data_IF_894067385845
#
_entry.id   IF_894067385845
#
_cell.length_a   1.000
_cell.length_b   1.000
_cell.length_c   1.000
_cell.angle_alpha   90.00
_cell.angle_beta   90.00
_cell.angle_gamma   90.00
#
_symmetry.space_group_name_H-M   'P 1'
#
loop_
_entity.id
_entity.type
_entity.pdbx_description
1 polymer ?
#
# COMPACT_ATOMS: atom_id res chain seq x y z
N UNK A 1 -69.90 28.03 13.50
CA UNK A 1 -68.54 27.64 13.25
C UNK A 1 -67.05 28.08 13.79
N UNK A 2 -66.76 28.25 15.35
CA UNK A 2 -65.75 28.23 15.62
C UNK A 2 -65.87 27.74 16.76
N UNK A 3 -65.63 26.36 17.49
CA UNK A 3 -65.31 25.91 18.95
C UNK A 3 -64.47 24.79 18.73
N UNK A 4 -63.66 24.44 17.57
CA UNK A 4 -62.78 23.97 17.38
C UNK A 4 -61.40 23.82 17.74
N UNK A 5 -60.76 25.22 17.12
CA UNK A 5 -59.23 26.00 17.78
C UNK A 5 -58.79 25.82 19.30
N UNK A 6 -59.63 25.89 20.11
CA UNK A 6 -59.54 26.49 21.69
C UNK A 6 -58.47 25.17 22.45
N UNK A 7 -59.20 23.98 22.31
CA UNK A 7 -58.60 23.06 22.89
C UNK A 7 -56.90 22.67 22.34
N UNK A 8 -56.45 22.74 21.22
CA UNK A 8 -55.39 22.41 20.73
C UNK A 8 -54.39 23.56 21.01
N UNK A 9 -55.04 25.13 21.06
CA UNK A 9 -54.17 26.15 21.67
C UNK A 9 -53.89 26.24 23.20
N UNK A 10 -54.83 25.85 24.39
CA UNK A 10 -54.69 25.64 25.05
C UNK A 10 -53.59 24.38 25.40
N UNK A 11 -53.79 22.96 24.91
CA UNK A 11 -52.57 22.30 25.13
C UNK A 11 -50.88 22.60 24.70
N UNK A 12 -50.97 23.84 23.61
CA UNK A 12 -49.54 24.41 23.20
C UNK A 12 -49.19 25.26 24.81
N UNK A 13 -50.15 26.16 24.82
CA UNK A 13 -49.81 27.30 26.02
C UNK A 13 -49.43 26.49 27.61
N UNK A 14 -50.16 25.17 27.80
CA UNK A 14 -49.93 24.54 28.46
C UNK A 14 -48.68 23.89 28.44
N UNK A 15 -48.53 23.47 27.30
CA UNK A 15 -46.74 22.78 27.43
C UNK A 15 -45.81 23.86 27.64
N UNK A 16 -45.74 25.03 26.57
CA UNK A 16 -44.77 26.25 26.86
C UNK A 16 -44.88 26.23 27.77
N UNK A 17 -45.78 26.91 28.94
CA UNK A 17 -45.29 27.47 30.13
C UNK A 17 -45.44 25.73 31.12
N UNK A 18 -45.51 25.18 30.92
CA UNK A 18 -44.44 24.35 31.96
C UNK A 18 -42.98 23.92 31.29
N UNK A 19 -42.37 23.90 30.17
CA UNK A 19 -41.20 23.97 29.91
C UNK A 19 -40.61 25.17 30.37
N UNK A 20 -41.39 26.36 29.99
CA UNK A 20 -40.74 27.36 30.64
C UNK A 20 -40.55 28.12 32.15
N UNK A 21 -41.40 27.35 33.02
CA UNK A 21 -41.00 27.04 34.39
C UNK A 21 -40.74 26.24 35.31
N UNK A 22 -40.22 24.91 34.22
CA UNK A 22 -39.27 24.10 34.80
C UNK A 22 -37.75 24.25 34.14
N UNK A 23 -37.75 25.06 33.16
CA UNK A 23 -36.36 25.54 33.23
C UNK A 23 -35.61 25.46 34.06
N UNK A 24 -35.15 25.65 35.02
CA UNK A 24 -34.46 25.62 36.02
C UNK A 24 -34.49 24.37 36.79
N UNK A 25 -35.04 23.42 36.38
CA UNK A 25 -35.21 22.15 36.67
C UNK A 25 -34.80 20.98 35.58
N UNK A 26 -34.71 21.53 34.42
CA UNK A 26 -33.95 20.94 33.25
C UNK A 26 -32.72 20.91 33.06
N UNK A 27 -31.82 22.05 33.62
CA UNK A 27 -30.29 22.26 33.83
C UNK A 27 -30.04 21.47 34.41
N UNK A 28 -30.30 20.87 36.06
CA UNK A 28 -29.93 19.60 36.91
C UNK A 28 -30.36 18.32 36.62
N UNK A 29 -30.46 17.93 35.31
CA UNK A 29 -30.87 16.37 35.11
C UNK A 29 -29.37 15.59 35.06
N UNK A 30 -28.99 15.02 36.22
CA UNK A 30 -27.38 14.17 36.04
C UNK A 30 -27.84 13.44 35.15
N UNK A 31 -27.55 13.00 34.00
CA UNK A 31 -26.94 11.82 32.67
C UNK A 31 -26.30 10.71 34.04
N UNK A 32 -26.62 9.60 34.55
CA UNK A 32 -25.61 8.52 35.13
C UNK A 32 -24.28 8.78 34.32
N UNK A 33 -23.47 9.22 35.05
CA UNK A 33 -21.65 9.13 34.67
C UNK A 33 -21.07 8.00 34.17
N UNK A 34 -21.19 8.17 32.62
CA UNK A 34 -20.06 7.26 31.55
C UNK A 34 -18.74 8.18 31.98
N UNK A 35 -18.23 8.02 33.10
CA UNK A 35 -16.91 9.03 33.27
C UNK A 35 -16.21 8.72 31.94
N UNK A 36 -15.84 10.19 31.32
CA UNK A 36 -14.99 9.68 30.36
C UNK A 36 -13.37 10.39 30.55
N UNK A 37 -12.76 8.84 31.43
CA UNK A 37 -11.33 9.09 31.32
C UNK A 37 -10.66 8.96 29.86
N UNK A 38 -11.31 9.62 28.97
CA UNK A 38 -10.69 10.15 28.30
C UNK A 38 -9.53 11.07 28.40
N UNK A 39 -8.38 10.63 28.97
CA UNK A 39 -7.32 11.85 28.98
C UNK A 39 -7.26 12.24 27.65
N UNK A 40 -7.54 13.24 27.19
CA UNK A 40 -6.96 14.28 26.16
C UNK A 40 -5.56 13.83 25.71
N UNK A 41 -5.20 12.68 25.49
CA UNK A 41 -3.50 11.82 24.91
C UNK A 41 -3.41 12.77 23.60
N UNK A 42 -3.71 13.44 23.13
CA UNK A 42 -3.15 14.36 21.68
C UNK A 42 -2.42 12.91 21.21
N UNK A 43 -3.23 12.99 20.11
CA UNK A 43 -2.68 11.24 18.81
C UNK A 43 -1.66 11.93 18.34
N UNK A 44 -0.31 12.23 18.39
CA UNK A 44 0.61 12.26 18.29
C UNK A 44 1.12 11.20 16.99
N UNK A 45 1.25 12.40 15.80
CA UNK A 45 2.28 11.41 14.08
C UNK A 45 2.72 10.46 15.05
N UNK A 46 2.38 8.94 14.57
CA UNK A 46 3.48 7.69 14.89
C UNK A 46 4.83 8.44 15.13
N UNK A 47 5.74 7.93 15.94
CA UNK A 47 7.02 8.42 15.91
C UNK A 47 7.91 7.33 14.80
N UNK A 48 8.41 7.86 14.31
CA UNK A 48 9.17 6.80 12.99
C UNK A 48 9.40 5.52 14.03
N UNK A 49 9.31 4.37 13.51
CA UNK A 49 9.80 3.31 14.36
C UNK A 49 10.89 3.86 15.62
N UNK A 50 10.77 3.16 16.86
CA UNK A 50 11.78 3.53 17.39
C UNK A 50 13.09 3.20 17.10
N UNK A 51 14.29 4.10 16.92
CA UNK A 51 15.55 3.34 16.35
C UNK A 51 15.82 1.94 17.03
N UNK A 52 16.15 1.07 16.31
CA UNK A 52 16.78 0.00 17.32
C UNK A 52 17.40 0.33 17.97
N UNK A 53 17.26 -0.15 19.40
CA UNK A 53 18.27 0.14 20.42
C UNK A 53 19.43 -0.52 19.82
N UNK A 54 20.75 0.35 19.85
CA UNK A 54 21.63 -0.26 19.10
C UNK A 54 22.09 -1.81 19.45
N UNK A 55 21.53 -2.17 18.74
CA UNK A 55 22.31 -4.18 18.68
C UNK A 55 22.94 -4.55 18.38
N UNK A 56 23.87 -5.09 18.35
CA UNK A 56 25.40 -5.66 17.56
C UNK A 56 24.91 -6.09 16.11
N UNK A 57 25.29 -6.09 14.75
CA UNK A 57 24.51 -6.80 14.22
C UNK A 57 24.45 -8.30 14.93
N UNK A 58 23.74 -8.70 14.77
CA UNK A 58 23.50 -10.30 15.01
C UNK A 58 23.63 -10.95 13.40
N UNK A 59 24.49 -11.58 13.72
CA UNK A 59 25.00 -12.64 12.17
C UNK A 59 23.89 -13.94 12.81
N UNK A 60 22.92 -14.47 11.99
CA UNK A 60 22.43 -15.58 12.17
C UNK A 60 23.70 -16.89 11.48
N UNK A 61 22.93 -17.70 12.59
CA UNK A 61 23.64 -19.30 12.21
C UNK A 61 23.36 -19.62 11.11
N UNK A 62 23.84 -20.04 10.10
CA UNK A 62 23.40 -21.36 9.31
C UNK A 62 22.04 -22.06 9.35
N UNK A 63 22.10 -22.43 10.39
CA UNK A 63 20.54 -23.60 11.01
C UNK A 63 19.96 -22.60 10.88
N UNK A 64 19.80 -21.30 11.54
CA UNK A 64 18.85 -21.10 11.86
C UNK A 64 17.89 -19.91 10.59
N UNK A 65 19.68 -19.71 9.85
CA UNK A 65 18.62 -18.98 8.37
C UNK A 65 18.54 -20.39 7.82
N UNK A 66 18.16 -21.19 7.82
CA UNK A 66 17.77 -22.26 7.15
C UNK A 66 16.50 -22.36 7.84
N UNK A 67 16.20 -22.92 9.15
CA UNK A 67 15.08 -22.71 9.52
C UNK A 67 14.13 -21.41 9.29
N UNK A 68 14.36 -20.43 9.06
CA UNK A 68 14.04 -19.58 8.30
C UNK A 68 13.26 -19.64 6.64
N UNK A 69 14.19 -20.15 6.04
CA UNK A 69 14.04 -20.82 4.66
C UNK A 69 13.28 -21.46 4.78
N UNK A 70 13.45 -22.70 5.66
CA UNK A 70 12.12 -23.91 5.30
C UNK A 70 10.82 -23.45 5.52
N UNK A 71 10.99 -22.45 6.47
CA UNK A 71 9.02 -21.96 6.90
C UNK A 71 8.88 -20.73 5.94
N UNK A 72 9.52 -20.46 4.78
CA UNK A 72 9.59 -19.66 4.09
C UNK A 72 8.44 -20.58 3.01
N UNK A 73 9.45 -21.59 2.49
CA UNK A 73 9.10 -22.42 0.94
C UNK A 73 8.24 -23.75 1.46
N UNK A 74 8.04 -23.57 2.67
CA UNK A 74 6.63 -24.89 3.11
C UNK A 74 5.95 -24.39 4.39
N UNK A 75 4.51 -23.75 3.79
CA UNK A 75 4.09 -22.97 4.66
C UNK A 75 3.33 -23.89 5.93
N UNK A 76 3.30 -23.89 7.14
CA UNK A 76 3.25 -25.14 7.60
C UNK A 76 3.73 -26.14 8.25
N UNK A 77 5.27 -25.91 7.75
CA UNK A 77 6.23 -26.96 8.35
C UNK A 77 5.99 -26.46 10.10
N UNK A 78 6.66 -27.60 10.58
CA UNK A 78 6.83 -27.26 12.24
C UNK A 78 8.03 -26.69 12.78
N UNK A 79 8.71 -25.89 11.72
CA UNK A 79 9.71 -25.05 11.98
C UNK A 79 9.09 -23.82 11.84
N UNK A 80 8.17 -23.18 11.87
CA UNK A 80 7.74 -22.09 11.70
C UNK A 80 7.15 -21.43 13.38
N UNK A 81 6.88 -22.91 14.31
CA UNK A 81 6.56 -22.97 15.50
C UNK A 81 8.05 -22.54 16.59
N UNK A 82 8.84 -23.09 15.74
CA UNK A 82 10.33 -23.39 16.14
C UNK A 82 11.11 -21.90 16.36
N UNK A 83 10.49 -20.81 15.30
CA UNK A 83 11.34 -19.55 15.44
C UNK A 83 10.21 -18.85 16.57
N UNK A 84 9.19 -19.18 17.36
CA UNK A 84 8.70 -18.54 18.51
C UNK A 84 8.01 -17.04 18.04
N UNK A 85 7.70 -17.11 16.53
CA UNK A 85 6.98 -15.84 16.14
C UNK A 85 5.50 -15.93 15.78
N UNK A 86 5.33 -14.94 15.71
CA UNK A 86 3.59 -14.84 15.83
C UNK A 86 3.06 -14.60 14.47
N UNK A 87 2.04 -15.79 14.70
CA UNK A 87 1.53 -15.91 13.17
C UNK A 87 0.60 -15.10 12.53
N UNK A 88 0.52 -14.49 11.51
CA UNK A 88 -0.35 -14.04 10.71
C UNK A 88 -1.34 -15.30 9.94
N UNK A 89 -2.15 -15.35 10.60
CA UNK A 89 -3.09 -16.73 9.73
C UNK A 89 -4.00 -16.29 8.29
N UNK A 90 -3.83 -16.67 7.70
CA UNK A 90 -4.13 -16.36 6.05
C UNK A 90 -5.42 -17.12 5.74
N UNK A 91 -6.71 -16.55 5.12
CA UNK A 91 -7.67 -17.44 4.39
C UNK A 91 -7.20 -18.05 3.32
N UNK A 92 -7.72 -18.92 2.76
CA UNK A 92 -7.59 -19.84 1.74
C UNK A 92 -8.34 -19.12 0.59
N UNK A 93 -7.93 -18.27 -0.64
CA UNK A 93 -8.56 -17.60 -1.50
C UNK A 93 -9.27 -18.45 -2.21
N UNK A 94 -10.74 -17.74 -3.19
CA UNK A 94 -11.47 -18.10 -3.57
C UNK A 94 -10.49 -18.24 -5.36
N UNK A 95 -10.63 -19.57 -5.73
CA UNK A 95 -10.02 -19.55 -6.54
C UNK A 95 -10.09 -19.79 -8.53
N UNK A 96 -11.74 -19.75 -8.30
CA UNK A 96 -12.59 -19.20 -9.27
C UNK A 96 -12.28 -18.19 -9.73
N UNK A 97 -12.24 -16.95 -8.83
CA UNK A 97 -11.73 -15.53 -8.95
C UNK A 97 -10.32 -15.16 -9.58
N UNK A 98 -9.78 -15.27 -9.60
CA UNK A 98 -8.95 -15.52 -9.69
C UNK A 98 -7.83 -16.19 -10.73
N UNK A 99 -8.58 -17.08 -11.36
CA UNK A 99 -8.40 -17.83 -12.23
C UNK A 99 -7.78 -17.43 -13.90
N UNK A 100 -8.29 -16.12 -13.86
CA UNK A 100 -7.96 -15.61 -15.34
C UNK A 100 -6.86 -14.57 -15.42
N UNK A 101 -6.50 -14.90 -14.32
CA UNK A 101 -4.67 -14.20 -13.37
C UNK A 101 -3.97 -15.82 -14.01
N UNK A 102 -4.11 -16.71 -14.22
CA UNK A 102 -3.08 -17.70 -14.80
C UNK A 102 -2.66 -17.27 -16.11
N UNK A 103 -1.19 -17.58 -16.44
CA UNK A 103 -1.07 -17.96 -17.73
C UNK A 103 -2.07 -18.79 -18.88
N UNK A 104 -2.65 -18.06 -19.99
CA UNK A 104 -3.12 -19.29 -20.53
C UNK A 104 -2.41 -20.82 -21.29
N UNK A 105 -2.93 -21.86 -20.72
CA UNK A 105 -2.29 -23.22 -21.24
C UNK A 105 -1.54 -23.11 -22.82
N UNK A 106 0.07 -23.93 -22.20
CA UNK A 106 0.39 -23.58 -24.14
C UNK A 106 -1.02 -24.78 -24.95
N UNK A 107 -0.88 -24.57 -26.33
CA UNK A 107 -1.80 -24.66 -26.85
C UNK A 107 -0.70 -26.08 -27.22
N UNK A 108 -1.75 -27.33 -26.92
CA UNK A 108 -0.57 -28.43 -27.50
C UNK A 108 0.14 -29.09 -28.62
N UNK A 109 -0.65 -27.95 -29.93
CA UNK A 109 -0.45 -28.22 -31.24
C UNK A 109 0.63 -27.38 -31.36
N UNK A 110 1.78 -26.85 -30.72
CA UNK A 110 3.06 -26.06 -30.97
C UNK A 110 3.93 -27.30 -30.97
N UNK A 111 4.59 -27.24 -32.09
CA UNK A 111 6.21 -27.66 -32.31
C UNK A 111 7.33 -27.40 -31.27
N UNK A 112 7.81 -28.21 -30.26
CA UNK A 112 8.96 -27.83 -29.79
C UNK A 112 10.11 -27.48 -30.02
N UNK A 113 10.32 -27.20 -31.17
CA UNK A 113 11.82 -26.83 -32.02
C UNK A 113 12.46 -25.38 -31.78
N UNK A 114 11.72 -24.38 -31.22
CA UNK A 114 12.06 -23.27 -31.00
C UNK A 114 12.65 -22.88 -29.18
N UNK A 115 13.45 -22.38 -28.86
CA UNK A 115 13.78 -21.92 -27.53
C UNK A 115 12.86 -21.31 -27.15
N UNK A 116 11.52 -21.52 -26.51
CA UNK A 116 10.70 -20.15 -25.98
C UNK A 116 11.09 -19.30 -25.17
N UNK A 117 11.11 -18.06 -25.65
CA UNK A 117 11.37 -17.14 -24.60
C UNK A 117 10.03 -16.77 -24.01
N UNK A 118 10.56 -16.65 -22.96
CA UNK A 118 9.22 -16.75 -21.40
C UNK A 118 8.86 -15.20 -21.20
N UNK A 119 7.88 -14.68 -21.59
CA UNK A 119 7.53 -13.30 -21.14
C UNK A 119 7.22 -13.26 -19.61
N UNK A 120 7.47 -12.65 -18.84
CA UNK A 120 6.99 -12.13 -17.89
C UNK A 120 6.13 -11.50 -17.56
N UNK A 121 5.12 -11.98 -16.97
CA UNK A 121 3.44 -11.24 -16.70
C UNK A 121 3.66 -10.59 -14.99
N UNK A 122 4.66 -10.96 -14.35
CA UNK A 122 4.32 -10.55 -12.61
C UNK A 122 6.08 -10.17 -12.42
N UNK A 123 6.24 -8.98 -11.79
CA UNK A 123 7.37 -8.97 -11.25
C UNK A 123 7.52 -8.30 -10.04
N UNK A 124 7.84 -8.78 -9.22
CA UNK A 124 7.47 -8.71 -7.14
C UNK A 124 8.88 -7.92 -7.10
N UNK A 125 8.64 -6.62 -6.34
CA UNK A 125 9.70 -5.73 -6.18
C UNK A 125 9.79 -5.11 -4.62
N UNK A 126 10.87 -5.34 -3.79
CA UNK A 126 10.82 -5.03 -2.46
C UNK A 126 11.91 -4.35 -1.95
N UNK A 127 12.26 -3.17 -1.05
CA UNK A 127 13.21 -2.87 -0.86
C UNK A 127 13.32 -3.31 0.80
N UNK A 128 14.03 -3.82 1.13
CA UNK A 128 14.04 -4.46 2.63
C UNK A 128 15.15 -4.20 3.66
N UNK A 129 15.06 -3.77 5.09
CA UNK A 129 15.88 -3.60 5.80
C UNK A 129 15.35 -3.78 7.38
N UNK A 130 16.28 -4.88 7.98
CA UNK A 130 15.41 -4.99 9.29
C UNK A 130 14.42 -5.68 9.41
N UNK A 131 13.94 -6.80 8.45
CA UNK A 131 12.49 -7.49 8.03
C UNK A 131 12.34 -8.95 8.95
N UNK A 132 13.53 -9.03 9.61
CA UNK A 132 13.62 -10.30 9.87
C UNK A 132 12.37 -10.98 10.78
N UNK A 133 11.38 -10.50 11.06
CA UNK A 133 10.22 -11.26 12.43
C UNK A 133 8.92 -11.35 11.20
N UNK A 134 9.16 -10.67 10.30
CA UNK A 134 7.86 -10.41 8.71
C UNK A 134 8.51 -11.62 7.95
N UNK A 135 9.80 -11.61 7.36
CA UNK A 135 10.30 -12.09 6.35
C UNK A 135 9.37 -13.31 5.70
N UNK A 136 9.52 -14.47 7.20
CA UNK A 136 8.06 -15.80 6.91
C UNK A 136 7.28 -15.50 6.36
N UNK A 137 5.59 -14.84 6.68
CA UNK A 137 4.83 -14.26 6.56
C UNK A 137 4.82 -13.44 5.11
N UNK A 138 5.76 -12.51 4.85
CA UNK A 138 5.85 -12.21 3.50
C UNK A 138 6.40 -12.48 2.51
N UNK A 139 7.55 -13.56 2.43
CA UNK A 139 8.11 -14.13 1.39
C UNK A 139 7.04 -15.33 1.14
N UNK A 140 6.71 -16.06 2.29
CA UNK A 140 5.39 -17.22 2.13
C UNK A 140 4.45 -16.64 1.25
N UNK A 141 3.50 -15.53 1.58
CA UNK A 141 2.98 -14.80 0.73
C UNK A 141 2.70 -14.67 -0.51
N UNK A 142 3.72 -13.45 -1.17
CA UNK A 142 4.96 -13.53 -2.58
C UNK A 142 5.07 -15.26 -2.76
N UNK A 143 5.24 -16.28 -1.90
CA UNK A 143 5.84 -17.38 -2.93
C UNK A 143 4.08 -18.05 -3.66
N UNK A 144 3.18 -18.44 -2.68
CA UNK A 144 2.32 -18.83 -2.79
C UNK A 144 1.46 -17.95 -4.10
N UNK A 145 1.63 -16.42 -4.01
CA UNK A 145 0.99 -15.80 -5.20
C UNK A 145 1.74 -16.34 -6.47
N UNK A 146 3.14 -16.17 -6.68
CA UNK A 146 3.80 -16.91 -7.66
C UNK A 146 3.31 -18.16 -8.09
N UNK A 147 3.41 -19.03 -6.92
CA UNK A 147 2.77 -20.55 -7.36
C UNK A 147 1.54 -20.28 -8.33
N UNK A 148 0.40 -19.65 -7.88
CA UNK A 148 -0.59 -19.31 -8.63
C UNK A 148 -0.53 -19.03 -10.17
N UNK A 149 0.05 -17.94 -9.81
CA UNK A 149 0.37 -17.34 -11.00
C UNK A 149 0.95 -18.18 -11.96
N UNK A 150 1.99 -18.93 -11.74
CA UNK A 150 3.47 -19.49 -12.98
C UNK A 150 4.50 -19.31 -12.29
N UNK A 151 4.90 -19.53 -11.78
CA UNK A 151 6.87 -19.16 -11.59
C UNK A 151 7.21 -19.04 -12.92
N UNK A 152 7.14 -19.56 -13.94
CA UNK A 152 7.84 -18.85 -15.01
C UNK A 152 7.74 -17.88 -15.32
N UNK A 153 6.38 -17.32 -15.20
CA UNK A 153 5.98 -15.84 -15.63
C UNK A 153 5.95 -14.87 -14.89
N UNK A 154 6.67 -15.41 -13.42
CA UNK A 154 7.01 -14.32 -12.00
C UNK A 154 8.28 -14.08 -12.89
N UNK A 155 8.81 -12.83 -11.89
CA UNK A 155 10.28 -12.59 -11.45
C UNK A 155 10.41 -12.06 -9.83
N UNK A 156 10.83 -11.85 -8.88
CA UNK A 156 11.22 -11.75 -7.11
C UNK A 156 13.17 -10.74 -7.23
N UNK A 157 12.25 -9.73 -7.39
CA UNK A 157 13.60 -8.43 -7.10
C UNK A 157 13.79 -7.85 -5.70
N UNK A 158 14.69 -8.13 -5.03
CA UNK A 158 14.82 -7.77 -3.58
C UNK A 158 16.15 -7.01 -3.46
N UNK A 159 16.21 -5.66 -3.20
CA UNK A 159 17.50 -5.18 -2.42
C UNK A 159 17.44 -5.32 -1.50
N UNK A 160 18.23 -5.44 -0.46
CA UNK A 160 18.58 -5.19 1.28
C UNK A 160 19.79 -4.40 1.11
N UNK A 161 19.53 -3.45 2.27
CA UNK A 161 20.66 -2.84 3.12
C UNK A 161 20.74 -2.48 4.28
N UNK A 162 21.83 -2.03 5.05
CA UNK A 162 21.73 -2.06 6.48
C UNK A 162 20.94 -2.54 7.82
N UNK A 163 20.73 -4.09 7.33
CA UNK A 163 20.19 -4.76 8.21
C UNK A 163 20.73 -4.80 9.33
N UNK A 164 20.67 -5.35 10.46
CA UNK A 164 21.29 -5.95 11.72
C UNK A 164 20.73 -7.45 12.46
N UNK A 165 19.64 -7.50 11.72
CA UNK A 165 18.61 -8.59 12.38
C UNK A 165 19.02 -10.04 12.39
N UNK A 166 19.53 -10.03 10.83
CA UNK A 166 19.52 -11.57 9.90
C UNK A 166 19.02 -11.21 8.83
N UNK A 167 18.45 -10.49 8.42
CA UNK A 167 17.66 -10.36 6.82
C UNK A 167 18.29 -10.56 5.69
N UNK A 168 19.72 -10.23 5.81
CA UNK A 168 20.42 -10.43 4.75
C UNK A 168 20.94 -11.94 4.66
N UNK A 169 21.18 -12.84 5.43
CA UNK A 169 21.05 -14.24 5.71
C UNK A 169 20.27 -14.68 4.95
N UNK A 170 19.33 -14.77 5.75
CA UNK A 170 17.88 -15.21 5.25
C UNK A 170 17.07 -15.01 3.76
N UNK A 171 17.59 -13.99 2.97
CA UNK A 171 17.43 -13.42 1.55
C UNK A 171 18.66 -14.30 0.89
N UNK A 172 19.58 -14.40 1.39
CA UNK A 172 20.77 -15.11 0.67
C UNK A 172 20.47 -16.70 0.44
N UNK A 173 20.35 -17.05 1.81
CA UNK A 173 20.14 -18.54 1.50
C UNK A 173 18.63 -19.07 0.66
N UNK A 174 17.89 -18.29 0.28
CA UNK A 174 16.69 -18.83 -0.48
C UNK A 174 16.86 -18.97 -1.81
N UNK A 175 18.33 -18.58 -2.46
CA UNK A 175 18.45 -18.66 -3.49
C UNK A 175 18.38 -20.07 -4.03
N UNK A 176 18.90 -20.94 -3.68
CA UNK A 176 19.16 -22.55 -3.97
C UNK A 176 17.37 -22.96 -4.04
N UNK A 177 17.11 -22.86 -3.03
CA UNK A 177 15.17 -23.06 -2.97
C UNK A 177 14.28 -22.51 -3.97
N UNK A 178 14.75 -21.52 -4.31
CA UNK A 178 13.62 -20.36 -5.18
C UNK A 178 14.07 -21.04 -7.00
N UNK A 179 15.50 -20.80 -6.61
CA UNK A 179 15.93 -22.05 -8.33
C UNK A 179 14.64 -23.18 -8.55
N UNK A 180 15.51 -23.94 -7.56
CA UNK A 180 14.35 -25.47 -7.72
C UNK A 180 12.96 -25.19 -8.19
N UNK A 181 12.49 -24.02 -7.05
CA UNK A 181 10.70 -23.98 -7.84
C UNK A 181 10.51 -23.03 -9.01
N UNK A 182 11.69 -22.66 -10.21
CA UNK A 182 12.14 -22.07 -11.33
C UNK A 182 11.41 -20.67 -10.92
N UNK A 183 11.93 -20.04 -9.74
CA UNK A 183 11.89 -18.81 -9.71
C UNK A 183 13.16 -17.60 -9.84
N UNK A 184 12.81 -16.94 -10.78
CA UNK A 184 13.64 -16.02 -11.12
C UNK A 184 14.08 -14.82 -10.20
N UNK A 185 15.16 -14.84 -9.31
CA UNK A 185 15.04 -14.50 -7.94
C UNK A 185 16.64 -13.18 -8.04
N UNK A 186 16.02 -12.06 -8.46
CA UNK A 186 17.08 -11.30 -8.53
C UNK A 186 17.52 -10.49 -6.47
N UNK A 187 18.76 -10.81 -6.04
CA UNK A 187 18.56 -10.40 -4.88
C UNK A 187 20.07 -9.43 -5.18
N UNK A 188 19.96 -8.30 -4.61
CA UNK A 188 21.14 -7.35 -4.55
C UNK A 188 21.47 -6.51 -3.11
N UNK A 189 22.38 -6.68 -2.73
CA UNK A 189 22.79 -5.44 -1.60
C UNK A 189 23.08 -4.03 -1.69
N UNK A 190 22.35 -3.41 -0.98
CA UNK A 190 22.88 -1.81 -1.39
C UNK A 190 23.62 -0.88 0.06
N UNK A 191 24.95 -0.06 -0.14
CA UNK A 191 25.23 0.84 0.71
C UNK A 191 24.30 1.93 1.26
N UNK A 192 23.41 2.19 0.48
CA UNK A 192 22.63 3.42 -0.07
C UNK A 192 21.56 3.69 1.50
N UNK A 193 21.48 4.67 2.29
CA UNK A 193 21.56 4.57 3.64
C UNK A 193 20.02 6.24 3.65
N UNK A 194 19.15 6.10 3.56
CA UNK A 194 17.81 6.68 3.77
C UNK A 194 18.43 7.49 4.84
N UNK A 195 18.81 7.24 5.79
CA UNK A 195 19.17 7.79 7.52
C UNK A 195 20.47 8.68 7.49
N UNK A 196 21.05 8.60 6.14
CA UNK A 196 22.20 9.76 6.19
C UNK A 196 21.87 11.16 5.52
N UNK A 197 22.73 11.92 5.94
CA UNK A 197 22.25 13.40 5.28
C UNK A 197 21.89 13.63 3.91
N UNK A 198 22.63 12.84 3.19
CA UNK A 198 22.51 12.96 1.73
C UNK A 198 20.95 13.17 0.73
N UNK A 199 20.03 13.05 1.93
CA UNK A 199 18.54 13.02 2.15
C UNK A 199 17.90 11.91 2.11
N UNK A 200 16.27 11.57 2.90
CA UNK A 200 16.11 10.29 2.70
C UNK A 200 15.26 10.23 1.25
N UNK A 201 14.69 11.16 0.94
CA UNK A 201 13.65 10.75 -0.37
C UNK A 201 14.54 10.41 -1.71
N UNK A 202 15.65 11.32 -1.99
CA UNK A 202 16.34 10.83 -3.05
C UNK A 202 17.14 9.25 -2.87
N UNK A 203 17.33 9.07 -0.94
CA UNK A 203 17.98 7.42 -1.42
C UNK A 203 16.81 6.11 -1.44
N UNK A 204 15.56 6.92 -1.38
CA UNK A 204 14.70 5.97 -1.05
C UNK A 204 13.97 5.79 -2.39
N UNK A 205 14.40 6.99 -3.70
CA UNK A 205 13.96 6.66 -4.62
C UNK A 205 15.11 6.18 -5.50
N UNK A 206 16.24 6.23 -5.34
CA UNK A 206 17.41 5.42 -5.73
C UNK A 206 17.10 3.63 -5.63
N UNK A 207 16.85 3.27 -4.43
CA UNK A 207 16.36 1.75 -3.59
C UNK A 207 15.43 1.59 -4.67
N UNK A 208 14.26 2.48 -5.02
CA UNK A 208 13.14 1.37 -5.82
C UNK A 208 13.43 1.25 -6.88
N UNK A 209 14.47 2.18 -8.05
CA UNK A 209 14.47 2.21 -8.90
C UNK A 209 15.42 1.15 -9.22
N UNK A 210 16.42 0.80 -8.09
CA UNK A 210 17.52 -0.34 -8.01
C UNK A 210 16.84 -1.66 -8.00
N UNK A 211 15.48 -1.85 -7.22
CA UNK A 211 14.68 -2.76 -6.91
C UNK A 211 14.00 -3.30 -8.08
N UNK A 212 13.87 -2.45 -8.86
CA UNK A 212 13.25 -2.36 -10.81
C UNK A 212 14.49 -2.24 -11.75
N UNK A 213 16.03 -2.41 -11.47
CA UNK A 213 16.96 -2.24 -12.67
C UNK A 213 17.14 -4.21 -13.20
N UNK A 214 16.48 -4.99 -12.57
CA UNK A 214 16.59 -6.26 -13.38
C UNK A 214 15.36 -6.43 -14.57
N UNK A 215 14.18 -5.89 -14.35
CA UNK A 215 13.09 -5.23 -15.54
C UNK A 215 14.04 -4.41 -16.38
N UNK A 216 14.23 -3.37 -16.17
CA UNK A 216 15.07 -2.42 -17.34
C UNK A 216 16.24 -2.97 -18.15
N UNK A 217 16.76 -3.94 -17.65
CA UNK A 217 18.01 -5.19 -18.12
C UNK A 217 17.37 -5.84 -19.15
N UNK A 218 16.24 -6.68 -17.94
CA UNK A 218 15.73 -7.74 -19.77
C UNK A 218 14.74 -7.06 -20.17
N UNK A 219 14.20 -5.73 -19.99
CA UNK A 219 14.00 -4.60 -21.44
C UNK A 219 14.54 -4.42 -22.75
N UNK A 220 15.74 -3.93 -21.70
CA UNK A 220 17.14 -3.36 -22.54
C UNK A 220 17.98 -4.04 -23.75
N UNK A 221 17.64 -5.87 -23.33
CA UNK A 221 18.80 -7.03 -23.73
C UNK A 221 17.91 -8.51 -23.81
N UNK A 222 16.92 -8.56 -24.74
CA UNK A 222 16.49 -9.54 -25.18
C UNK A 222 17.08 -10.91 -24.99
N UNK A 223 18.37 -11.09 -25.30
CA UNK A 223 19.37 -11.87 -26.02
C UNK A 223 20.59 -12.34 -25.52
N UNK A 224 20.39 -12.05 -24.07
CA UNK A 224 21.76 -12.60 -23.25
C UNK A 224 22.21 -14.23 -23.40
N UNK A 225 23.05 -14.81 -24.01
CA UNK A 225 22.76 -15.97 -24.09
C UNK A 225 22.82 -17.57 -22.81
N UNK A 226 23.48 -16.61 -22.12
CA UNK A 226 23.87 -17.69 -20.59
C UNK A 226 22.28 -17.97 -19.72
N UNK A 227 21.88 -17.46 -20.03
CA UNK A 227 20.73 -17.74 -19.07
C UNK A 227 19.03 -17.87 -19.91
N UNK A 228 17.83 -18.49 -19.90
CA UNK A 228 17.01 -18.57 -20.36
C UNK A 228 15.93 -17.64 -20.69
N UNK A 229 16.19 -16.99 -22.03
CA UNK A 229 15.80 -16.01 -22.71
C UNK A 229 13.93 -15.66 -22.19
N UNK A 230 14.14 -13.75 -21.17
CA UNK A 230 13.13 -13.65 -20.98
C UNK A 230 12.73 -12.29 -21.08
N UNK A 231 11.57 -11.97 -21.89
CA UNK A 231 10.88 -10.72 -22.01
C UNK A 231 10.29 -10.17 -21.42
N UNK A 232 10.61 -9.05 -21.06
CA UNK A 232 9.11 -7.73 -20.15
C UNK A 232 8.94 -6.95 -21.60
N UNK A 233 7.30 -7.47 -21.12
CA UNK A 233 6.68 -6.29 -22.14
C UNK A 233 6.13 -4.92 -21.70
N UNK A 234 5.39 -3.82 -22.14
CA UNK A 234 4.77 -2.88 -21.57
C UNK A 234 3.47 -3.58 -20.57
N UNK A 235 2.96 -4.57 -20.86
CA UNK A 235 1.47 -5.29 -20.12
C UNK A 235 2.33 -6.01 -18.81
N UNK A 236 3.22 -6.23 -18.68
CA UNK A 236 3.88 -6.55 -17.14
C UNK A 236 3.15 -5.97 -15.86
N UNK A 237 2.77 -6.69 -15.18
CA UNK A 237 2.38 -6.06 -14.45
C UNK A 237 3.28 -5.75 -12.60
N UNK A 238 4.03 -4.88 -12.07
CA UNK A 238 4.54 -4.83 -11.28
C UNK A 238 3.92 -4.41 -9.99
N UNK A 239 4.64 -5.72 -8.67
CA UNK A 239 3.84 -5.26 -7.39
C UNK A 239 5.30 -5.07 -6.70
N UNK A 240 4.84 -3.89 -6.38
CA UNK A 240 5.99 -3.09 -5.61
C UNK A 240 5.29 -3.36 -3.80
N UNK A 241 5.94 -4.02 -3.49
CA UNK A 241 5.46 -4.10 -1.64
C UNK A 241 6.65 -3.68 -0.81
N UNK A 242 6.12 -2.55 0.02
CA UNK A 242 6.70 -2.87 1.48
C UNK A 242 7.11 -3.69 2.45
N UNK A 243 7.73 -3.87 3.57
CA UNK A 243 7.70 -4.78 4.53
C UNK A 243 6.46 -5.04 5.22
N UNK A 244 5.42 -5.34 4.55
CA UNK A 244 4.10 -5.82 5.40
C UNK A 244 3.62 -7.01 5.58
N UNK A 245 2.71 -7.33 6.18
CA UNK A 245 1.75 -8.71 6.72
C UNK A 245 0.49 -8.49 5.84
N UNK A 246 1.03 -9.63 4.89
CA UNK A 246 0.19 -9.33 4.04
C UNK A 246 -0.43 -10.79 3.51
N UNK A 247 -1.34 -11.38 3.07
CA UNK A 247 -2.46 -12.47 2.78
C UNK A 247 -2.25 -12.68 1.01
N UNK A 248 -1.71 -13.64 0.90
CA UNK A 248 -2.03 -14.04 -1.16
C UNK A 248 -3.22 -13.56 -1.30
N UNK A 249 -4.72 -13.50 -0.87
CA UNK A 249 -5.54 -13.09 -1.51
C UNK A 249 -5.78 -11.46 -1.72
N UNK A 250 -4.68 -10.87 -0.62
CA UNK A 250 -4.57 -9.31 -0.73
C UNK A 250 -3.42 -9.10 -2.14
N UNK A 251 -2.51 -9.30 -2.56
CA UNK A 251 -2.00 -9.28 -3.86
C UNK A 251 -2.40 -10.49 -5.06
N UNK A 252 -3.40 -11.43 -4.46
CA UNK A 252 -3.98 -11.55 -6.05
C UNK A 252 -5.66 -10.98 -6.46
N UNK A 253 -5.70 -9.79 -5.34
CA UNK A 253 -7.01 -9.15 -5.13
C UNK A 253 -6.64 -7.56 -6.03
N UNK A 254 -5.18 -7.56 -5.59
CA UNK A 254 -4.57 -5.84 -6.23
C UNK A 254 -4.44 -6.17 -7.84
N UNK A 255 -3.91 -7.18 -8.41
CA UNK A 255 -3.32 -7.46 -9.44
C UNK A 255 -4.97 -7.97 -9.92
N UNK A 256 -5.67 -8.26 -9.34
CA UNK A 256 -7.38 -8.68 -10.24
C UNK A 256 -7.87 -7.37 -10.39
N UNK A 257 -7.61 -6.29 -9.53
CA UNK A 257 -8.36 -4.96 -9.55
C UNK A 257 -7.85 -4.32 -10.78
N UNK A 258 -6.53 -4.32 -10.54
CA UNK A 258 -5.63 -3.56 -11.62
C UNK A 258 -6.12 -3.75 -13.19
N UNK A 259 -6.28 -5.15 -13.62
CA UNK A 259 -6.58 -5.89 -14.85
C UNK A 259 -8.03 -5.43 -14.84
N UNK A 260 -9.20 -5.97 -13.90
CA UNK A 260 -10.51 -5.65 -14.45
C UNK A 260 -11.06 -3.99 -14.35
N UNK A 261 -10.43 -3.58 -14.04
CA UNK A 261 -10.36 -1.75 -13.93
C UNK A 261 -9.84 -1.15 -14.70
N UNK A 262 -8.88 -2.07 -15.45
CA UNK A 262 -7.83 -1.30 -16.65
C UNK A 262 -6.66 0.19 -15.76
N UNK A 263 -6.66 -0.10 -14.87
CA UNK A 263 -5.93 0.55 -13.99
C UNK A 263 -4.45 0.87 -14.02
N UNK A 264 -3.82 2.09 -13.96
CA UNK A 264 -2.42 2.05 -14.59
C UNK A 264 -1.80 1.88 -13.43
N UNK A 265 -1.96 2.14 -12.26
CA UNK A 265 -2.13 1.84 -10.31
C UNK A 265 -3.15 0.98 -9.49
N UNK A 266 -2.97 0.38 -8.61
CA UNK A 266 -4.02 0.32 -7.52
C UNK A 266 -2.67 -0.20 -6.50
N UNK A 267 -3.65 0.00 -4.78
CA UNK A 267 -2.99 0.26 -4.12
C UNK A 267 -4.05 -0.14 -2.54
N UNK A 268 -3.35 -0.54 -1.79
CA UNK A 268 -4.18 -1.22 -0.82
C UNK A 268 -4.62 -0.30 0.52
N UNK A 269 -5.19 -0.17 1.36
CA UNK A 269 -4.84 0.34 2.55
C UNK A 269 -3.88 0.18 3.63
N UNK A 270 -3.29 1.23 4.63
CA UNK A 270 -2.24 0.72 5.39
C UNK A 270 -2.37 1.56 6.58
N UNK A 271 -2.79 1.04 8.11
CA UNK A 271 -2.50 0.98 8.94
C UNK A 271 -1.77 0.55 10.08
N UNK A 272 -2.20 1.73 10.95
CA UNK A 272 -0.95 0.91 11.85
C UNK A 272 -2.44 1.36 13.26
N UNK A 273 -1.36 1.54 14.48
CA UNK A 273 -1.83 1.98 15.86
C UNK A 273 -1.24 2.84 16.51
N UNK A 274 -1.83 4.26 15.95
CA UNK A 274 -1.18 5.27 16.55
C UNK A 274 -1.69 5.75 17.86
N UNK A 275 -0.96 6.12 19.25
CA UNK A 275 -1.40 6.39 20.02
C UNK A 275 -0.98 5.82 21.71
N UNK A 276 0.09 4.19 21.33
CA UNK A 276 0.44 3.65 22.31
C UNK A 276 1.98 4.27 21.88
N UNK A 277 2.63 4.30 23.30
CA UNK A 277 4.02 4.49 23.44
C UNK A 277 4.71 3.32 22.54
N UNK A 278 5.61 3.80 21.68
CA UNK A 278 5.75 2.86 20.72
C UNK A 278 6.92 1.70 20.95
N UNK A 279 6.49 0.92 22.46
CA UNK A 279 6.98 -0.10 22.98
C UNK A 279 6.11 -1.33 22.55
N UNK A 280 4.91 -1.25 21.80
CA UNK A 280 4.63 -2.39 21.87
C UNK A 280 3.68 -2.67 23.03
N UNK A 281 3.04 -1.90 23.84
CA UNK A 281 2.25 -1.61 25.25
C UNK A 281 0.93 -2.49 24.88
N UNK A 282 0.48 -3.13 25.84
CA UNK A 282 -0.54 -4.07 25.46
C UNK A 282 -1.64 -3.58 25.37
N UNK A 283 -1.55 -2.12 26.04
CA UNK A 283 -2.79 -1.26 26.15
C UNK A 283 -3.36 -0.91 24.93
N UNK A 284 -2.28 -0.59 23.93
CA UNK A 284 -2.92 -0.11 22.92
C UNK A 284 -4.31 -1.02 21.84
N UNK A 285 -4.72 -1.84 22.77
CA UNK A 285 -5.74 -2.67 22.38
C UNK A 285 -6.91 -2.06 22.36
N UNK A 286 -7.20 -0.45 23.13
CA UNK A 286 -8.45 -0.55 22.68
C UNK A 286 -8.65 1.31 21.54
N UNK A 287 -7.30 1.22 20.91
CA UNK A 287 -7.20 2.49 19.78
C UNK A 287 -7.90 1.37 18.46
N UNK A 288 -8.53 2.80 17.78
CA UNK A 288 -8.97 2.43 16.50
C UNK A 288 -7.76 2.98 15.52
N UNK A 289 -7.80 1.18 14.49
CA UNK A 289 -7.17 1.76 13.79
C UNK A 289 -6.78 2.93 12.64
N UNK A 290 -5.71 3.43 12.58
CA UNK A 290 -5.55 4.80 11.67
C UNK A 290 -4.75 4.70 10.66
N UNK A 291 -4.96 5.24 9.68
CA UNK A 291 -4.38 5.26 8.37
C UNK A 291 -3.25 5.44 8.25
N UNK A 292 -2.52 4.82 7.87
CA UNK A 292 -0.60 5.42 8.31
C UNK A 292 -0.28 6.31 7.38
N UNK A 293 -0.48 6.30 5.80
CA UNK A 293 0.21 6.88 4.35
C UNK A 293 0.00 7.91 4.31
N UNK A 294 -0.66 8.99 4.90
CA UNK A 294 -1.39 10.23 4.84
C UNK A 294 -0.43 10.90 4.19
N UNK A 295 0.78 10.75 4.44
CA UNK A 295 1.67 12.01 3.95
C UNK A 295 1.89 11.50 2.31
N UNK A 296 1.86 10.61 1.82
CA UNK A 296 1.53 9.77 0.69
C UNK A 296 0.47 9.93 -0.47
N UNK A 297 -1.09 9.91 0.22
CA UNK A 297 -2.35 9.28 -0.16
C UNK A 297 -2.76 10.92 -0.73
N UNK A 298 -3.01 11.31 -2.03
CA UNK A 298 -4.19 12.29 -2.18
C UNK A 298 -5.35 12.03 -2.95
N UNK A 299 -6.20 12.66 -2.43
CA UNK A 299 -7.62 12.05 -3.06
C UNK A 299 -7.96 12.91 -4.73
N UNK A 300 -8.62 12.33 -5.05
CA UNK A 300 -9.04 13.13 -6.49
C UNK A 300 -9.75 14.42 -6.37
N UNK A 301 -10.97 14.14 -5.64
CA UNK A 301 -11.67 15.51 -5.94
C UNK A 301 -10.88 16.74 -5.73
N UNK A 302 -10.66 16.88 -4.26
CA UNK A 302 -9.89 18.12 -3.60
C UNK A 302 -8.29 17.99 -3.68
N UNK A 303 -7.64 16.85 -4.31
CA UNK A 303 -6.33 17.08 -4.11
C UNK A 303 -5.32 16.91 -2.59
N UNK A 304 -6.52 17.05 -1.59
CA UNK A 304 -5.83 16.46 -0.25
C UNK A 304 -5.87 15.65 0.37
N UNK A 305 -5.18 15.23 1.42
CA UNK A 305 -4.40 13.70 2.08
C UNK A 305 -6.03 12.81 2.71
N UNK A 306 -5.92 12.19 3.08
CA UNK A 306 -7.39 10.84 3.17
C UNK A 306 -7.82 11.19 4.51
N UNK A 307 -7.18 12.11 5.88
CA UNK A 307 -7.83 12.92 6.67
C UNK A 307 -6.88 14.16 6.45
N UNK A 308 -7.75 14.78 7.51
CA UNK A 308 -7.36 16.24 7.49
C UNK A 308 -6.16 16.13 8.95
N UNK A 309 -4.78 16.62 8.85
CA UNK A 309 -3.73 17.24 9.41
C UNK A 309 -4.09 18.55 10.01
N UNK A 310 -4.40 18.63 11.09
CA UNK A 310 -4.64 19.98 11.78
C UNK A 310 -2.79 20.58 11.80
N UNK A 311 -2.98 22.29 11.75
CA UNK A 311 -2.00 23.18 11.94
C UNK A 311 -0.90 22.69 12.91
N UNK A 312 -1.37 21.70 13.84
CA UNK A 312 -0.16 21.93 15.24
C UNK A 312 0.21 20.29 14.54
N UNK A 313 0.12 19.65 13.26
CA UNK A 313 0.59 18.42 12.48
C UNK A 313 -0.01 17.17 13.87
N UNK A 314 -0.76 17.01 13.96
CA UNK A 314 -1.94 16.15 15.37
C UNK A 314 -2.33 15.30 14.38
N UNK A 315 -2.37 13.80 14.59
CA UNK A 315 -3.11 13.08 13.92
C UNK A 315 -4.92 12.89 14.83
N UNK A 316 -5.28 13.88 15.29
CA UNK A 316 -6.31 13.71 16.41
C UNK A 316 -7.31 13.72 15.20
N UNK A 317 -7.78 13.94 13.79
CA UNK A 317 -8.76 13.95 12.77
C UNK A 317 -8.37 12.77 11.87
N UNK A 318 -7.41 11.91 12.16
CA UNK A 318 -7.22 10.05 11.74
C UNK A 318 -8.69 9.83 11.88
N UNK A 319 -10.00 9.89 12.41
CA UNK A 319 -10.90 8.95 12.20
C UNK A 319 -11.57 9.47 11.49
N UNK A 320 -11.83 10.63 10.88
CA UNK A 320 -12.60 11.19 9.46
C UNK A 320 -11.92 11.11 8.31
N UNK A 321 -11.62 9.94 7.29
CA UNK A 321 -11.23 9.62 6.60
C UNK A 321 -12.74 9.83 5.48
N UNK A 322 -11.72 10.29 4.69
CA UNK A 322 -12.24 11.42 3.22
C UNK A 322 -13.02 12.11 3.04
N UNK A 323 -13.39 13.28 4.68
CA UNK A 323 -13.91 14.17 5.11
C UNK A 323 -14.85 14.72 3.91
N UNK A 324 -13.19 15.43 3.05
CA UNK A 324 -13.77 16.40 2.02
C UNK A 324 -14.09 15.95 0.58
N UNK A 325 -14.13 14.52 0.35
CA UNK A 325 -14.12 13.97 -0.83
C UNK A 325 -15.66 12.69 -0.37
N UNK A 326 -17.04 12.97 -0.77
CA UNK A 326 -18.00 12.14 -0.47
C UNK A 326 -17.99 10.65 -1.80
N UNK A 327 -17.19 11.52 -2.74
CA UNK A 327 -17.05 10.10 -3.48
C UNK A 327 -16.36 9.10 -2.83
N UNK A 328 -14.97 9.21 -2.82
CA UNK A 328 -14.36 8.83 -2.29
C UNK A 328 -14.74 8.29 -0.96
N UNK A 329 -15.44 8.55 0.32
CA UNK A 329 -15.91 8.15 1.08
C UNK A 329 -16.97 7.09 1.42
N UNK A 330 -18.01 7.17 0.39
CA UNK A 330 -19.14 6.67 0.01
C UNK A 330 -19.09 5.25 -0.85
N UNK A 331 -17.80 5.18 -1.17
CA UNK A 331 -16.85 3.61 -1.91
C UNK A 331 -16.17 3.09 -1.24
N UNK A 332 -15.11 3.77 -0.25
CA UNK A 332 -14.54 3.49 0.92
C UNK A 332 -15.21 2.27 2.20
N UNK A 333 -17.02 2.77 2.57
CA UNK A 333 -17.90 2.57 3.04
C UNK A 333 -18.30 1.62 2.73
N UNK A 334 -18.45 1.11 1.24
CA UNK A 334 -19.15 0.36 0.83
C UNK A 334 -18.43 -1.21 0.00
N UNK A 335 -16.87 -1.02 0.48
CA UNK A 335 -15.51 -1.34 0.19
C UNK A 335 -15.41 -1.70 -1.34
N UNK A 336 -15.82 -1.18 -2.10
CA UNK A 336 -15.75 -0.33 -3.42
C UNK A 336 -14.41 0.56 -4.21
N UNK A 337 -13.58 -0.19 -4.68
CA UNK A 337 -12.32 0.90 -5.14
C UNK A 337 -12.84 1.92 -5.87
N UNK A 338 -11.94 2.83 -5.68
CA UNK A 338 -12.27 4.35 -5.75
C UNK A 338 -10.34 4.84 -6.56
N UNK A 339 -11.23 6.07 -7.20
CA UNK A 339 -10.28 6.54 -7.83
C UNK A 339 -9.22 7.83 -7.16
N UNK A 340 -7.94 7.69 -7.01
CA UNK A 340 -7.81 8.66 -5.97
C UNK A 340 -5.71 9.91 -6.88
N UNK A 341 -5.46 10.57 -7.11
CA UNK A 341 -4.40 11.49 -7.51
C UNK A 341 -2.74 10.85 -7.31
N UNK A 342 -3.12 10.00 -5.75
CA UNK A 342 -1.81 9.02 -5.48
C UNK A 342 -1.90 8.19 -4.13
N UNK A 343 -1.44 7.10 -4.74
CA UNK A 343 -1.72 6.40 -3.07
C UNK A 343 -0.15 5.14 -3.36
N UNK A 344 0.17 4.52 -2.30
CA UNK A 344 1.50 3.42 -2.24
C UNK A 344 0.62 2.93 -1.09
N UNK A 345 0.45 2.95 0.13
CA UNK A 345 -0.34 2.27 1.50
C UNK A 345 0.19 1.05 1.34
N UNK A 346 1.51 0.96 2.16
CA UNK A 346 2.25 -0.53 2.02
C UNK A 346 2.24 -1.84 0.59
N UNK A 347 1.55 -1.48 -0.44
CA UNK A 347 1.86 -2.14 -1.18
C UNK A 347 0.94 -1.63 -2.47
N UNK A 348 1.99 -1.74 -3.73
CA UNK A 348 0.98 -0.88 -5.28
C UNK A 348 1.27 -2.30 -6.24
N UNK A 349 0.18 -2.18 -6.93
CA UNK A 349 0.13 -3.30 -8.41
C UNK A 349 0.22 -2.42 -9.42
N UNK A 350 1.11 -2.01 -10.68
CA UNK A 350 1.00 -0.99 -11.67
C UNK A 350 1.66 -1.73 -12.85
N UNK A 351 1.52 -1.03 -13.46
CA UNK A 351 1.86 -1.69 -15.18
C UNK A 351 3.16 -1.36 -15.64
N UNK A 352 4.17 -1.86 -16.26
CA UNK A 352 5.27 -1.56 -17.00
C UNK A 352 5.19 -0.87 -18.22
N UNK A 353 4.33 -0.54 -18.40
CA UNK A 353 4.56 0.71 -19.91
C UNK A 353 4.71 1.73 -19.51
N UNK A 354 4.46 2.66 -18.34
CA UNK A 354 4.88 3.76 -17.83
C UNK A 354 6.19 4.34 -17.48
N UNK A 355 7.34 2.77 -17.14
CA UNK A 355 8.40 3.17 -17.09
C UNK A 355 9.32 2.61 -18.07
N UNK A 356 8.68 1.64 -19.03
CA UNK A 356 9.43 1.43 -20.59
C UNK A 356 8.87 2.04 -21.13
N UNK A 357 7.93 3.26 -21.32
CA UNK A 357 7.27 3.76 -22.75
C UNK A 357 8.22 5.35 -22.90
N UNK A 358 8.83 5.67 -23.51
CA UNK A 358 8.97 7.09 -23.64
C UNK A 358 7.99 8.22 -23.68
N UNK A 359 6.90 8.11 -22.52
CA UNK A 359 5.75 8.83 -22.41
C UNK A 359 4.62 8.71 -23.31
N UNK A 360 3.43 8.80 -23.12
CA UNK A 360 2.29 8.67 -24.27
C UNK A 360 2.14 10.21 -24.98
N UNK A 361 2.47 11.01 -24.25
CA UNK A 361 2.44 12.37 -25.05
C UNK A 361 3.85 13.37 -25.08
N UNK A 362 4.66 12.54 -25.46
CA UNK A 362 6.25 12.54 -26.17
C UNK A 362 6.39 13.33 -27.00
N UNK A 363 5.96 14.97 -27.11
CA UNK A 363 6.19 15.90 -27.49
C UNK A 363 7.95 16.56 -27.67
N UNK A 364 8.85 15.30 -27.81
CA UNK A 364 10.01 15.35 -27.46
C UNK A 364 11.03 16.39 -28.61
N UNK A 365 11.53 17.01 -28.39
CA UNK A 365 12.43 17.92 -28.79
C UNK A 365 13.94 17.27 -29.37
N UNK A 366 14.22 17.09 -29.91
CA UNK A 366 15.85 16.74 -30.07
C UNK A 366 16.67 17.65 -29.81
N UNK A 367 17.21 16.61 -28.48
CA UNK A 367 18.20 17.23 -27.13
C UNK A 367 19.04 16.47 -26.47
N UNK A 368 18.38 15.75 -25.73
CA UNK A 368 18.81 15.66 -24.00
C UNK A 368 18.47 13.58 -24.26
N UNK A 369 19.68 12.88 -23.60
CA UNK A 369 19.85 11.40 -23.54
C UNK A 369 18.55 11.51 -22.48
N UNK A 370 17.18 12.09 -22.32
CA UNK A 370 16.93 12.41 -21.06
C UNK A 370 16.23 10.59 -20.73
N UNK A 371 16.67 9.96 -19.60
CA UNK A 371 15.69 8.67 -19.60
C UNK A 371 14.02 8.62 -19.68
N UNK A 372 13.66 8.16 -20.58
CA UNK A 372 12.12 8.21 -21.70
C UNK A 372 11.26 7.82 -20.96
N UNK A 373 11.03 7.22 -19.71
CA UNK A 373 10.27 6.76 -19.31
C UNK A 373 9.97 7.29 -17.15
N UNK A 374 9.05 7.22 -16.89
CA UNK A 374 8.66 7.61 -15.24
C UNK A 374 9.49 6.39 -14.88
N UNK A 375 9.97 7.44 -13.74
CA UNK A 375 11.38 6.80 -12.56
C UNK A 375 10.49 7.36 -11.12
N UNK A 376 11.11 6.51 -10.02
CA UNK A 376 10.76 7.36 -8.70
C UNK A 376 11.82 8.59 -8.66
N UNK A 377 11.96 9.40 -7.86
CA UNK A 377 12.76 10.76 -7.81
C UNK A 377 12.28 11.64 -6.78
N UNK A 378 13.75 12.47 -6.10
CA UNK A 378 13.10 13.34 -5.31
C UNK A 378 12.62 14.57 -6.02
N UNK A 379 11.71 15.54 -5.35
CA UNK A 379 11.01 16.79 -5.71
C UNK A 379 12.24 17.45 -6.82
N UNK A 380 11.96 17.95 -7.73
CA UNK A 380 12.60 19.05 -8.72
C UNK A 380 12.72 20.47 -7.83
N UNK A 381 13.88 21.09 -8.24
CA UNK A 381 13.94 22.78 -7.74
C UNK A 381 12.31 23.50 -8.11
N UNK A 382 11.98 23.87 -7.36
CA UNK A 382 10.66 24.47 -7.16
C UNK A 382 9.19 23.36 -7.17
N UNK A 383 9.50 22.26 -7.13
CA UNK A 383 8.64 21.28 -6.50
C UNK A 383 8.42 21.17 -5.13
N UNK A 384 7.01 20.63 -4.67
CA UNK A 384 7.26 20.34 -2.99
C UNK A 384 7.81 19.34 -2.51
N UNK A 385 8.54 19.06 -1.72
CA UNK A 385 8.95 18.32 -1.03
C UNK A 385 7.98 17.34 -0.25
N UNK A 386 8.04 15.94 -1.10
CA UNK A 386 7.47 14.95 -1.14
C UNK A 386 8.05 13.35 -0.85
N UNK A 387 7.16 12.68 -0.52
CA UNK A 387 7.72 10.69 -0.63
C UNK A 387 7.53 10.81 -1.91
N UNK A 388 8.95 10.08 -2.52
CA UNK A 388 8.90 9.53 -3.82
C UNK A 388 8.04 8.71 -4.60
N UNK A 389 6.65 8.11 -3.51
CA UNK A 389 5.27 7.17 -4.46
C UNK A 389 4.38 8.38 -4.45
N UNK A 390 4.33 9.34 -4.17
CA UNK A 390 3.51 10.60 -4.36
C UNK A 390 3.50 11.24 -5.80
N UNK A 391 5.26 11.64 -5.50
CA UNK A 391 6.22 12.35 -7.17
C UNK A 391 5.93 11.33 -8.40
N UNK A 392 5.91 10.27 -7.96
CA UNK A 392 5.71 8.55 -8.58
C UNK A 392 4.24 8.90 -9.31
N UNK A 393 3.36 9.13 -8.56
CA UNK A 393 2.29 9.14 -8.98
C UNK A 393 1.76 10.27 -9.77
N UNK A 394 2.46 11.53 -9.36
CA UNK A 394 1.90 12.91 -9.85
C UNK A 394 3.11 13.01 -11.71
N UNK A 395 4.19 11.65 -11.47
CA UNK A 395 4.85 11.71 -13.11
C UNK A 395 3.96 10.91 -13.77
N UNK A 396 2.91 9.99 -12.89
CA UNK A 396 2.14 9.08 -14.08
C UNK A 396 1.12 10.06 -14.43
N UNK A 397 0.49 10.64 -13.54
CA UNK A 397 -0.23 11.55 -14.54
C UNK A 397 -0.09 12.72 -15.36
N UNK A 398 1.23 12.72 -14.93
CA UNK A 398 1.95 13.73 -16.13
C UNK A 398 2.35 13.24 -17.73
N UNK A 399 2.83 12.15 -17.46
CA UNK A 399 2.78 10.74 -18.44
C UNK A 399 1.17 10.42 -19.47
N UNK A 400 0.31 10.66 -18.70
CA UNK A 400 -1.40 10.46 -19.26
C UNK A 400 -1.58 8.84 -18.50
N UNK A 401 -0.87 8.72 -17.47
CA UNK A 401 -1.31 7.19 -16.50
C UNK A 401 -2.29 7.64 -15.19
N UNK A 402 -3.37 8.52 -15.41
CA UNK A 402 -3.91 8.96 -14.34
C UNK A 402 -5.38 8.09 -13.66
N UNK A 403 -5.00 6.61 -14.05
CA UNK A 403 -6.21 5.65 -13.89
C UNK A 403 -5.89 5.43 -12.24
N UNK A 404 -5.66 5.88 -11.23
CA UNK A 404 -4.80 5.23 -10.23
C UNK A 404 -5.77 5.13 -9.04
N UNK A 405 -6.02 4.12 -8.13
CA UNK A 405 -7.20 3.77 -7.67
C UNK A 405 -6.73 3.16 -6.15
N UNK A 406 -7.52 3.29 -5.23
CA UNK A 406 -7.45 2.21 -3.61
C UNK A 406 -8.47 1.33 -3.81
N UNK A 407 -8.11 0.09 -3.40
CA UNK A 407 -8.57 -1.22 -3.04
C UNK A 407 -8.48 -1.13 -1.54
N UNK A 408 -10.06 -0.74 -1.00
CA UNK A 408 -10.47 -0.54 0.12
C UNK A 408 -10.70 -2.14 1.07
N UNK A 409 -10.73 -3.53 0.34
CA UNK A 409 -10.70 -4.62 0.53
C UNK A 409 -9.40 -4.99 1.02
N UNK A 410 -8.33 -4.64 0.62
CA UNK A 410 -7.28 -4.91 0.97
C UNK A 410 -5.87 -4.07 1.94
N UNK A 411 -5.95 -4.38 3.18
CA UNK A 411 -5.40 -3.92 4.23
C UNK A 411 -4.20 -4.86 5.08
N UNK A 412 -3.46 -3.57 4.81
CA UNK A 412 -2.07 -4.01 5.44
C UNK A 412 -1.71 -3.40 6.93
N UNK A 413 -0.31 -3.88 7.36
CA UNK A 413 0.12 -3.42 8.55
C UNK A 413 1.93 -4.20 8.21
N UNK A 414 2.86 -3.55 9.31
CA UNK A 414 4.15 -4.09 9.30
C UNK A 414 4.70 -4.84 10.55
N UNK A 415 3.99 -5.43 10.83
CA UNK A 415 3.86 -6.87 11.69
C UNK A 415 2.64 -7.83 11.78
N UNK A 416 3.25 -8.97 11.92
CA UNK A 416 2.44 -10.17 11.90
C UNK A 416 0.96 -9.76 13.09
N UNK A 417 1.73 -9.33 14.46
CA UNK A 417 0.41 -9.67 15.66
C UNK A 417 -0.57 -8.22 15.14
N UNK A 418 -0.21 -6.58 14.99
CA UNK A 418 -1.07 -6.00 14.84
C UNK A 418 -1.60 -5.73 12.98
N UNK A 419 -0.84 -6.53 12.12
CA UNK A 419 -1.15 -7.11 10.97
C UNK A 419 -2.50 -8.27 11.80
N UNK A 420 -2.50 -9.12 12.19
CA UNK A 420 -3.49 -9.78 12.91
C UNK A 420 -4.76 -8.51 13.15
N UNK A 421 -4.34 -8.28 14.04
CA UNK A 421 -5.47 -6.94 14.73
C UNK A 421 -6.17 -6.07 13.65
N UNK A 422 -5.40 -5.77 12.43
CA UNK A 422 -6.04 -5.08 11.42
C UNK A 422 -7.07 -6.04 10.60
N UNK A 423 -6.53 -7.30 10.50
CA UNK A 423 -7.70 -8.50 9.42
C UNK A 423 -8.84 -8.10 10.46
N UNK A 424 -8.81 -8.24 11.72
CA UNK A 424 -9.93 -8.56 12.29
C UNK A 424 -10.62 -7.13 12.47
N UNK A 425 -10.39 -6.08 12.76
CA UNK A 425 -10.84 -4.94 12.38
C UNK A 425 -11.30 -4.63 11.16
N UNK A 426 -10.53 -4.26 9.87
CA UNK A 426 -10.83 -4.04 8.56
C UNK A 426 -11.40 -5.21 7.72
N UNK A 427 -11.01 -6.98 8.12
CA UNK A 427 -11.57 -7.53 7.71
C UNK A 427 -10.27 -8.42 6.71
N UNK A 428 -9.95 -9.67 6.11
CA UNK A 428 -8.97 -10.10 4.89
C UNK A 428 -10.23 -9.46 3.70
N UNK A 429 -9.58 -9.83 2.72
CA UNK A 429 -10.07 -9.91 1.27
C UNK A 429 -11.71 -10.82 0.94
N UNK A 430 -11.21 -11.67 1.71
CA UNK A 430 -12.39 -12.87 1.71
C UNK A 430 -13.33 -12.48 2.36
N UNK A 431 -13.12 -11.80 3.58
CA UNK A 431 -14.56 -11.26 4.30
C UNK A 431 -15.38 -10.03 3.33
N UNK A 432 -14.85 -9.37 2.51
CA UNK A 432 -15.63 -8.66 1.53
C UNK A 432 -16.07 -8.63 0.24
N UNK A 433 -15.08 -9.99 -0.92
CA UNK A 433 -15.19 -10.46 -2.00
C UNK A 433 -16.08 -11.40 -1.78
N UNK A 434 -17.03 -11.36 -2.45
CA UNK A 434 -18.07 -12.50 -2.73
C UNK A 434 -19.20 -13.00 -1.66
N UNK A 435 -19.28 -11.80 -0.88
CA UNK A 435 -20.51 -11.51 -0.22
C UNK A 435 -21.92 -11.77 -1.33
N UNK A 436 -22.81 -12.10 -0.47
CA UNK A 436 -24.29 -12.36 -1.64
C UNK A 436 -24.84 -10.73 -2.10
N UNK A 437 -24.19 -9.77 -1.37
CA UNK A 437 -24.90 -8.45 -1.85
C UNK A 437 -23.26 -7.17 -2.29
N UNK A 438 -22.62 -8.09 -2.35
CA UNK A 438 -20.98 -7.34 -2.84
C UNK A 438 -21.18 -7.45 -3.96
N UNK A 439 -20.31 -6.43 -5.17
CA UNK A 439 -20.27 -6.57 -6.41
C UNK A 439 -19.21 -6.03 -6.78
N UNK A 440 -18.34 -6.50 -7.84
CA UNK A 440 -17.07 -5.51 -8.16
C UNK A 440 -17.97 -4.53 -9.17
N UNK A 441 -17.67 -2.95 -8.67
CA UNK A 441 -18.46 -1.99 -9.08
C UNK A 441 -17.35 -1.24 -9.89
N UNK A 442 -17.20 -1.44 -11.20
CA UNK A 442 -16.27 -0.16 -12.01
C UNK A 442 -16.26 1.38 -11.53
N UNK A 443 -15.07 1.89 -11.12
CA UNK A 443 -14.69 2.96 -11.62
C UNK A 443 -14.99 3.87 -12.78
N UNK A 444 -15.49 4.53 -12.71
CA UNK A 444 -15.77 6.11 -14.02
C UNK A 444 -14.30 6.99 -13.97
N UNK A 445 -13.64 6.55 -14.69
CA UNK A 445 -12.54 7.10 -14.75
C UNK A 445 -12.70 9.00 -14.89
N UNK A 446 -12.21 9.58 -14.18
CA UNK A 446 -11.88 10.87 -14.16
C UNK A 446 -10.96 11.69 -14.75
N UNK A 447 -10.59 11.86 -15.86
CA UNK A 447 -9.34 12.15 -17.37
C UNK A 447 -8.60 13.12 -16.19
N UNK A 448 -8.94 13.85 -15.89
CA UNK A 448 -8.69 15.66 -15.38
C UNK A 448 -7.73 15.53 -13.92
N UNK A 449 -6.80 15.80 -13.57
CA UNK A 449 -6.39 15.56 -12.58
C UNK A 449 -6.89 16.72 -11.36
N UNK A 450 -6.97 16.77 -10.27
CA UNK A 450 -7.20 18.02 -9.26
C UNK A 450 -6.17 19.48 -9.84
N UNK A 451 -6.68 20.59 -9.81
CA UNK A 451 -6.45 21.55 -10.13
C UNK A 451 -5.05 21.91 -9.19
N UNK A 452 -5.08 21.59 -7.79
CA UNK A 452 -4.54 21.57 -6.90
C UNK A 452 -3.88 20.18 -6.06
N UNK A 453 -2.92 20.09 -5.48
CA UNK A 453 -2.58 18.83 -4.46
C UNK A 453 -2.11 19.48 -3.43
N UNK A 454 -2.65 18.76 -2.26
CA UNK A 454 -1.35 19.42 -1.47
C UNK A 454 -0.38 19.07 -0.83
N UNK A 455 0.24 20.04 -1.10
CA UNK A 455 1.94 19.90 -0.30
C UNK A 455 2.18 19.62 1.19
N UNK A 456 2.53 18.40 1.33
CA UNK A 456 2.74 18.32 2.64
C UNK A 456 4.36 18.60 3.27
N UNK A 457 4.78 19.08 3.41
CA UNK A 457 6.60 18.99 3.32
C UNK A 457 6.67 19.07 4.54
N UNK A 458 6.03 19.47 5.26
CA UNK A 458 5.71 18.59 7.04
C UNK A 458 4.44 18.79 7.90
N UNK A 459 4.16 18.04 8.34
CA UNK A 459 2.99 18.16 8.58
C UNK A 459 1.92 19.18 9.64
N UNK A 460 2.82 20.16 9.92
CA UNK A 460 2.68 21.15 10.37
C UNK A 460 3.25 22.25 9.23
N UNK A 461 3.44 22.14 8.14
CA UNK A 461 3.60 23.11 7.11
C UNK A 461 3.08 22.21 5.90
N UNK A 462 1.51 22.78 5.58
CA UNK A 462 0.97 22.03 4.10
C UNK A 462 0.53 23.41 3.76
N UNK A 463 0.72 23.27 2.32
CA UNK A 463 0.23 24.19 1.39
C UNK A 463 -0.54 23.86 0.21
N UNK A 464 -1.39 24.33 -0.41
CA UNK A 464 -2.19 23.88 -1.43
C UNK A 464 -1.41 24.23 -2.66
N UNK A 465 -1.03 23.28 -4.15
CA UNK A 465 -0.11 23.98 -5.35
C UNK A 465 -0.86 23.13 -6.65
N UNK A 466 -0.26 23.98 -7.28
CA UNK A 466 -0.77 23.19 -8.49
C UNK A 466 -0.07 22.05 -8.85
N UNK A 467 -0.89 20.89 -9.16
CA UNK A 467 -0.73 19.81 -9.30
C UNK A 467 0.61 19.20 -10.49
N UNK A 468 0.32 19.90 -11.61
CA UNK A 468 1.58 19.91 -12.17
C UNK A 468 2.90 20.85 -12.10
N UNK A 469 3.07 21.41 -11.25
CA UNK A 469 4.50 22.42 -11.23
C UNK A 469 5.50 21.96 -11.19
N UNK A 470 6.47 22.24 -11.58
CA UNK A 470 7.87 21.69 -11.70
C UNK A 470 7.92 20.28 -12.84
N UNK A 471 6.78 20.74 -12.95
CA UNK A 471 6.74 19.47 -14.47
C UNK A 471 7.21 19.87 -15.75
N UNK A 472 8.34 19.03 -16.28
CA UNK A 472 8.97 19.30 -17.71
C UNK A 472 8.02 19.74 -18.42
N UNK A 473 8.40 21.55 -19.43
CA UNK A 473 7.44 21.89 -20.22
C UNK A 473 6.31 23.01 -19.67
N UNK A 474 6.42 22.85 -18.08
CA UNK A 474 5.16 24.33 -17.90
C UNK A 474 6.01 25.32 -17.47
#
# INVERSE_FOLDING_TARGET
MRRHFLLPAICLLVVTLTLYHRRSQVCCLQWPGVSPNHSNVKAAAPKPAPKPKKKSPTFLSKDTASIYVNSIIHPGSVDFPQLGLPLLECPKHHPTRYNHLKPASPNTNTPKTTPTTTTIQYFFALDLRDSLPLLPRLLTTILQTIHFLGPSHCALSIVEGHSRDGTHEVLSALRPALKKLGIRYHFTTSPINPQSPNGRIPALADLRNLALQPLFDAAASPSNPSSSPVTITPDTTILFLNDIAACPDDLLELIHQRRSLQADLVCGMDWTYAGGDGDGDSDAAAADPTFYDVWIARTLKSGDSFFEVPPDGSWDRAGDLFWNDEVAKGRFEKKQPFQVFACWNGGVVFGAGPLLAGGKNGKGGKGDKEEKGVRFRAAREGECHQGEPELFCKDLWYAGYGKIAVVPTVNFEYSNEAGKKIKEAKGYVSTWVGKKDWKDEGIEWQTEPPKEVKCMARYDAQVFEPWDKAQPGK
#
